data_IF_706752492797
#
_entry.id   IF_706752492797
#
_cell.length_a   1.000
_cell.length_b   1.000
_cell.length_c   1.000
_cell.angle_alpha   90.00
_cell.angle_beta   90.00
_cell.angle_gamma   90.00
#
_symmetry.space_group_name_H-M   'P 1'
#
loop_
_entity.id
_entity.type
_entity.pdbx_description
1 polymer ?
#
# COMPACT_ATOMS: atom_id res chain seq x y z
N UNK A 1 10.75 -30.21 -9.81
CA UNK A 1 11.87 -29.22 -8.80
C UNK A 1 10.68 -28.50 -8.03
N UNK A 2 11.58 -28.51 -7.30
CA UNK A 2 10.07 -27.47 -6.12
C UNK A 2 11.04 -26.28 -6.33
N UNK A 3 10.06 -24.92 -6.75
CA UNK A 3 10.17 -23.42 -7.13
C UNK A 3 10.60 -23.27 -5.78
N UNK A 4 12.31 -22.36 -5.97
CA UNK A 4 12.32 -22.14 -4.43
C UNK A 4 11.83 -20.49 -4.57
N UNK A 5 10.81 -20.43 -3.81
CA UNK A 5 9.71 -18.92 -3.73
C UNK A 5 10.74 -18.83 -2.81
N UNK A 6 11.68 -18.10 -2.87
CA UNK A 6 12.81 -17.09 -2.58
C UNK A 6 12.49 -15.47 -1.78
N UNK A 7 11.47 -15.89 -0.74
CA UNK A 7 10.59 -14.69 -0.54
C UNK A 7 11.12 -13.21 0.15
N UNK A 8 11.34 -12.65 -0.99
CA UNK A 8 11.24 -11.19 -0.79
C UNK A 8 9.34 -10.86 -1.11
N UNK A 9 9.11 -11.14 0.03
CA UNK A 9 7.55 -10.51 0.99
C UNK A 9 7.55 -9.54 0.41
N UNK A 10 7.06 -9.09 -0.82
CA UNK A 10 6.97 -7.52 -1.06
C UNK A 10 5.77 -7.38 -0.67
N UNK A 11 5.38 -6.83 0.85
CA UNK A 11 4.36 -6.53 1.64
C UNK A 11 3.50 -5.61 0.83
N UNK A 12 1.98 -5.83 0.87
CA UNK A 12 1.06 -5.16 -0.55
C UNK A 12 1.16 -3.88 0.62
N UNK A 13 1.13 -2.67 -0.47
CA UNK A 13 0.92 -1.33 0.56
C UNK A 13 -0.87 -1.25 0.80
N UNK A 14 -1.72 -1.69 -0.43
CA UNK A 14 -2.72 -1.74 -0.03
C UNK A 14 -3.57 -3.22 0.05
N UNK A 15 -4.18 -3.44 0.74
CA UNK A 15 -4.95 -4.28 1.14
C UNK A 15 -6.08 -4.20 1.48
N UNK A 16 -7.25 -5.12 0.98
CA UNK A 16 -8.78 -4.76 1.24
C UNK A 16 -8.46 -6.44 2.49
N UNK A 17 -9.61 -6.63 3.56
CA UNK A 17 -9.44 -7.63 4.39
C UNK A 17 -10.98 -8.01 4.87
N UNK A 18 -11.36 -9.16 5.02
CA UNK A 18 -13.06 -9.09 4.81
C UNK A 18 -13.45 -9.26 6.71
N UNK A 19 -12.09 -9.69 7.22
CA UNK A 19 -12.46 -9.70 8.76
C UNK A 19 -11.16 -9.15 9.98
N UNK A 20 -11.57 -8.48 10.67
CA UNK A 20 -10.33 -8.22 11.75
C UNK A 20 -10.57 -8.69 12.75
N UNK A 21 -9.65 -9.99 13.38
CA UNK A 21 -9.30 -10.27 14.30
C UNK A 21 -8.62 -10.23 15.67
N UNK A 22 -9.19 -9.77 16.52
CA UNK A 22 -8.39 -9.50 17.98
C UNK A 22 -8.18 -10.20 18.60
N UNK A 23 -6.84 -10.41 18.79
CA UNK A 23 -6.35 -11.29 19.58
C UNK A 23 -5.60 -10.41 20.79
N UNK A 24 -4.17 -10.98 20.99
CA UNK A 24 -2.87 -10.43 21.73
C UNK A 24 -2.71 -9.11 20.33
N UNK A 25 -2.64 -9.65 18.91
CA UNK A 25 -2.23 -8.66 18.18
C UNK A 25 -3.78 -8.45 17.47
N UNK A 26 -3.97 -7.26 16.27
CA UNK A 26 -4.48 -7.47 15.14
C UNK A 26 -4.23 -8.22 14.54
N UNK A 27 -5.11 -9.62 13.42
CA UNK A 27 -4.71 -9.99 11.96
C UNK A 27 -5.98 -9.73 11.41
N UNK A 28 -5.11 -9.73 10.24
CA UNK A 28 -6.11 -9.12 9.08
C UNK A 28 -6.94 -11.02 8.18
N UNK A 29 -7.90 -11.28 8.43
CA UNK A 29 -7.97 -12.30 7.79
C UNK A 29 -8.60 -12.41 5.92
N UNK A 30 -8.89 -12.94 5.24
CA UNK A 30 -9.13 -13.01 3.65
C UNK A 30 -8.45 -11.75 3.44
N UNK A 31 -7.50 -11.65 3.15
CA UNK A 31 -6.54 -10.69 2.50
C UNK A 31 -6.37 -10.28 1.22
N UNK A 32 -6.73 -9.48 0.31
CA UNK A 32 -6.60 -8.91 -1.25
C UNK A 32 -5.62 -7.85 -1.47
N UNK A 33 -4.76 -7.78 -2.13
CA UNK A 33 -4.14 -7.17 -2.47
C UNK A 33 -4.85 -5.82 -3.66
N UNK A 34 -5.18 -4.91 -3.42
CA UNK A 34 -6.07 -3.66 -4.38
C UNK A 34 -5.19 -2.46 -4.93
N UNK A 35 -5.15 -2.04 -5.87
CA UNK A 35 -4.68 -0.83 -6.71
C UNK A 35 -5.78 0.44 -6.37
N UNK A 36 -4.55 1.35 -5.65
CA UNK A 36 -5.88 2.66 -5.44
C UNK A 36 -6.37 3.41 -5.93
N UNK A 37 -6.26 3.24 -7.71
CA UNK A 37 -7.49 3.71 -8.69
C UNK A 37 -8.77 2.91 -8.25
N UNK A 38 -8.93 1.52 -7.62
CA UNK A 38 -10.25 1.10 -8.29
C UNK A 38 -10.89 1.65 -6.96
N UNK A 39 -10.54 2.10 -5.78
CA UNK A 39 -10.75 2.72 -4.81
C UNK A 39 -11.67 3.96 -5.44
N UNK A 40 -11.31 4.79 -6.38
CA UNK A 40 -11.67 6.13 -7.04
C UNK A 40 -12.53 5.58 -8.13
N UNK A 41 -12.59 4.87 -8.36
CA UNK A 41 -13.44 3.99 -9.57
C UNK A 41 -14.58 3.77 -8.61
N UNK A 42 -14.74 3.07 -7.97
CA UNK A 42 -16.31 2.32 -7.25
C UNK A 42 -16.45 3.28 -6.17
N UNK A 43 -15.49 3.82 -5.85
CA UNK A 43 -15.86 4.96 -4.26
C UNK A 43 -15.26 5.92 -3.93
N UNK A 44 -15.56 6.93 -5.14
CA UNK A 44 -14.88 7.99 -5.17
C UNK A 44 -15.65 9.26 -4.13
N UNK A 45 -16.84 8.98 -3.99
CA UNK A 45 -18.13 9.79 -2.73
C UNK A 45 -16.63 9.46 -1.46
N UNK A 46 -16.09 8.36 -1.43
CA UNK A 46 -15.51 8.31 0.35
C UNK A 46 -14.09 8.26 0.36
N UNK A 47 -13.71 8.08 -1.00
CA UNK A 47 -12.28 8.90 -1.19
C UNK A 47 -11.56 9.41 -2.20
N UNK A 48 -10.50 10.64 -1.71
CA UNK A 48 -10.16 11.74 -2.63
C UNK A 48 -8.74 11.07 -3.25
N UNK A 49 -8.24 11.86 -4.13
CA UNK A 49 -6.95 11.35 -4.78
C UNK A 49 -6.35 11.55 -3.82
N UNK A 50 -5.88 12.33 -3.05
CA UNK A 50 -5.03 12.24 -2.17
C UNK A 50 -4.86 11.34 -0.81
N UNK A 51 -6.25 10.75 -0.41
CA UNK A 51 -5.98 9.75 0.10
C UNK A 51 -5.19 8.70 0.20
N UNK A 52 -5.36 8.19 -1.48
CA UNK A 52 -5.01 6.99 -1.98
C UNK A 52 -3.50 7.32 -2.60
N UNK A 53 -2.95 8.51 -3.09
CA UNK A 53 -1.67 9.34 -3.52
C UNK A 53 -0.69 8.49 -2.08
N UNK A 54 0.37 7.51 -2.95
CA UNK A 54 1.23 7.39 -2.24
C UNK A 54 2.13 8.98 -1.83
N UNK A 55 2.73 9.09 -0.59
CA UNK A 55 3.73 10.09 -0.13
C UNK A 55 5.10 9.81 -0.78
N UNK A 56 5.35 8.30 -0.59
CA UNK A 56 6.75 8.16 -1.12
C UNK A 56 7.12 8.26 -2.61
N UNK A 57 5.62 8.73 -3.54
CA UNK A 57 6.12 8.99 -4.92
C UNK A 57 6.42 10.48 -5.04
N UNK A 58 6.42 11.78 -3.86
CA UNK A 58 6.59 12.57 -3.55
C UNK A 58 8.11 12.62 -3.53
N UNK A 59 8.90 12.54 -4.87
CA UNK A 59 10.44 12.83 -5.07
C UNK A 59 10.46 14.47 -4.50
N UNK A 60 11.23 13.99 -3.65
CA UNK A 60 12.12 14.97 -3.15
C UNK A 60 12.63 15.94 -3.18
N UNK A 61 12.56 17.27 -3.91
CA UNK A 61 13.53 18.31 -4.74
C UNK A 61 14.92 17.97 -3.85
N UNK A 62 15.82 17.45 -4.58
CA UNK A 62 16.93 17.46 -4.69
C UNK A 62 17.92 18.80 -4.62
N UNK A 63 17.56 19.56 -3.39
CA UNK A 63 18.14 21.17 -3.11
C UNK A 63 19.86 20.87 -3.82
N UNK A 64 19.99 21.94 -4.57
CA UNK A 64 21.12 22.29 -5.16
C UNK A 64 22.23 22.07 -3.80
N UNK A 65 23.28 21.57 -3.32
CA UNK A 65 24.30 21.36 -2.31
C UNK A 65 24.87 22.58 -2.90
N UNK A 66 24.87 22.92 -1.55
CA UNK A 66 26.15 24.22 -1.47
C UNK A 66 27.40 23.72 -2.75
N UNK A 67 27.73 24.64 -3.66
CA UNK A 67 29.04 24.37 -4.47
C UNK A 67 28.86 26.06 -4.62
N UNK A 68 29.93 26.76 -4.22
CA UNK A 68 30.77 27.83 -4.51
C UNK A 68 31.48 28.39 -3.36
#
# INVERSE_FOLDING_TARGET
>A
GIPSSGLAEVVPRLVLYHELVLTTKEYMRQVTEIKPEWLLEIASHYYQLNDVEDSSSKKMPRGPGLAH
#
